data_IF_623591423680
#
_entry.id   IF_623591423680
#
_cell.length_a   1.000
_cell.length_b   1.000
_cell.length_c   1.000
_cell.angle_alpha   90.00
_cell.angle_beta   90.00
_cell.angle_gamma   90.00
#
_symmetry.space_group_name_H-M   'P 1'
#
loop_
_entity.id
_entity.type
_entity.pdbx_description
1 polymer ?
#
# COMPACT_ATOMS: atom_id res chain seq x y z
N UNK A 1 36.85 -22.13 12.13
CA UNK A 1 36.38 -20.77 12.93
C UNK A 1 35.38 -20.54 11.77
N UNK A 2 33.92 -21.04 11.70
CA UNK A 2 32.55 -20.26 10.91
C UNK A 2 32.62 -18.96 10.29
N UNK A 3 32.93 -18.76 9.45
CA UNK A 3 32.42 -17.27 9.31
C UNK A 3 31.15 -17.01 9.43
N UNK A 4 30.73 -16.03 10.42
CA UNK A 4 29.59 -15.17 10.71
C UNK A 4 29.22 -15.00 9.00
N UNK A 5 27.42 -15.59 9.62
CA UNK A 5 26.05 -15.04 8.52
C UNK A 5 26.61 -13.60 8.36
N UNK A 6 26.91 -12.94 6.84
CA UNK A 6 26.29 -12.05 6.58
C UNK A 6 24.98 -11.20 7.21
N UNK A 7 24.18 -11.91 7.39
CA UNK A 7 22.70 -11.17 8.27
C UNK A 7 22.81 -10.93 9.66
N UNK A 8 24.59 -11.51 10.28
CA UNK A 8 24.44 -10.82 11.76
C UNK A 8 24.56 -9.25 11.73
N UNK A 9 24.18 -8.18 10.45
CA UNK A 9 23.79 -6.95 10.86
C UNK A 9 22.44 -7.13 11.37
N UNK A 10 21.92 -7.91 11.68
CA UNK A 10 20.18 -7.93 11.98
C UNK A 10 20.64 -8.31 13.67
N UNK A 11 21.35 -8.56 14.62
CA UNK A 11 21.21 -8.03 16.03
C UNK A 11 21.08 -7.00 15.86
N UNK A 12 20.13 -7.44 17.54
CA UNK A 12 19.88 -5.83 17.93
C UNK A 12 21.21 -5.26 18.53
N UNK A 13 20.66 -3.96 18.23
CA UNK A 13 21.66 -3.14 18.72
C UNK A 13 21.42 -3.34 20.31
N UNK A 14 22.84 -2.84 20.93
CA UNK A 14 22.53 -2.54 22.43
C UNK A 14 21.81 -1.17 22.95
N UNK A 15 21.27 -0.12 22.30
CA UNK A 15 20.66 0.39 22.56
C UNK A 15 19.18 0.40 21.84
N UNK A 16 18.59 -0.36 22.72
CA UNK A 16 17.00 -0.78 22.62
C UNK A 16 16.57 0.56 21.38
N UNK A 17 16.43 1.51 21.43
CA UNK A 17 15.69 2.87 20.88
C UNK A 17 16.08 2.61 19.17
N UNK A 18 17.17 2.06 18.86
CA UNK A 18 17.70 1.78 17.22
C UNK A 18 17.37 0.24 16.83
N UNK A 19 16.35 -0.30 17.62
CA UNK A 19 15.90 -1.78 17.35
C UNK A 19 14.34 -1.93 16.70
N UNK A 20 14.02 -2.42 15.55
CA UNK A 20 12.91 -2.94 15.24
C UNK A 20 12.25 -3.94 15.53
N UNK A 21 11.03 -4.58 16.35
CA UNK A 21 10.78 -5.89 16.68
C UNK A 21 9.65 -5.86 15.34
N UNK A 22 9.80 -6.76 14.87
CA UNK A 22 8.53 -7.53 14.39
C UNK A 22 7.92 -9.14 15.33
N UNK A 23 7.22 -8.54 16.20
CA UNK A 23 6.45 -9.74 16.85
C UNK A 23 5.32 -10.23 15.79
N UNK A 24 4.43 -11.37 16.55
CA UNK A 24 3.14 -11.60 16.09
C UNK A 24 2.27 -10.47 16.51
N UNK A 25 1.85 -9.57 16.06
CA UNK A 25 0.95 -8.81 16.20
C UNK A 25 -0.72 -9.58 15.70
N UNK A 26 -0.84 -10.62 16.73
CA UNK A 26 -2.24 -11.29 16.76
C UNK A 26 -3.52 -10.36 16.38
N UNK A 27 -3.40 -9.83 15.10
CA UNK A 27 -4.98 -8.98 14.57
C UNK A 27 -4.10 -7.99 13.88
N UNK A 28 -3.85 -7.71 12.63
CA UNK A 28 -4.55 -6.89 11.84
C UNK A 28 -3.38 -6.31 11.01
N UNK A 29 -3.45 -6.67 9.61
CA UNK A 29 -2.95 -6.50 8.47
C UNK A 29 -2.38 -4.43 8.66
N UNK A 30 -3.01 -4.04 9.39
CA UNK A 30 -3.05 -2.59 9.96
C UNK A 30 -1.36 -1.94 9.81
N UNK A 31 -0.61 -2.39 10.60
CA UNK A 31 0.59 -1.93 10.72
C UNK A 31 1.39 -1.94 9.58
N UNK A 32 1.36 -3.61 8.95
CA UNK A 32 2.15 -3.44 7.62
C UNK A 32 1.61 -2.14 6.49
N UNK A 33 0.39 -1.85 6.21
CA UNK A 33 -0.36 -1.19 5.19
C UNK A 33 0.26 0.17 5.93
N UNK A 34 -0.34 0.45 6.69
CA UNK A 34 0.36 1.66 7.73
C UNK A 34 2.23 2.14 7.61
N UNK A 35 2.88 1.05 7.77
CA UNK A 35 4.28 1.11 7.11
C UNK A 35 4.19 1.77 5.66
N UNK A 36 3.98 0.94 4.73
CA UNK A 36 3.81 1.15 3.67
C UNK A 36 3.23 2.45 2.81
N UNK A 37 2.39 3.03 3.63
CA UNK A 37 1.72 4.03 3.41
C UNK A 37 2.84 5.20 4.14
N UNK A 38 3.39 5.39 4.99
CA UNK A 38 4.34 5.92 5.77
C UNK A 38 5.46 6.42 5.07
N UNK A 39 6.01 4.88 4.84
CA UNK A 39 7.53 5.62 4.03
C UNK A 39 7.16 5.80 2.60
N UNK A 40 6.29 5.62 2.04
CA UNK A 40 5.50 6.67 0.76
C UNK A 40 5.67 8.18 0.74
N UNK A 41 4.97 8.54 1.98
CA UNK A 41 4.38 9.55 2.06
C UNK A 41 5.97 10.51 3.16
N UNK A 42 6.85 9.80 3.35
CA UNK A 42 8.01 10.27 3.82
C UNK A 42 9.23 10.51 2.73
N UNK A 43 9.38 9.80 1.60
CA UNK A 43 9.54 9.82 0.58
C UNK A 43 9.11 10.90 -0.46
N UNK A 44 7.76 10.89 -0.55
CA UNK A 44 7.32 12.04 -1.44
C UNK A 44 7.69 13.47 -0.85
N UNK A 45 7.31 13.80 0.88
CA UNK A 45 7.58 15.00 1.84
C UNK A 45 9.29 15.23 1.67
N UNK A 46 10.28 14.42 1.52
CA UNK A 46 11.40 14.20 1.07
C UNK A 46 12.07 15.38 -0.21
N UNK A 47 11.13 14.74 -1.12
CA UNK A 47 10.85 15.84 -2.38
C UNK A 47 10.48 17.13 -2.34
N UNK A 48 9.40 16.88 -1.72
CA UNK A 48 8.61 18.35 -1.59
C UNK A 48 9.07 19.18 -1.09
N UNK A 49 9.83 19.15 0.02
CA UNK A 49 10.57 19.67 0.93
C UNK A 49 11.68 20.57 0.36
N UNK A 50 12.64 20.15 -0.67
CA UNK A 50 13.90 20.22 -1.51
C UNK A 50 13.38 19.98 -3.31
N UNK A 51 12.66 20.86 -3.78
CA UNK A 51 12.42 20.96 -5.12
C UNK A 51 13.78 21.06 -6.02
N UNK A 52 14.56 21.62 -4.88
CA UNK A 52 16.08 22.27 -6.08
C UNK A 52 16.79 21.29 -6.08
N UNK A 53 16.73 20.26 -5.26
CA UNK A 53 17.41 18.42 -5.31
C UNK A 53 17.44 18.09 -6.94
N UNK A 54 18.47 17.29 -6.88
CA UNK A 54 18.94 16.71 -8.43
C UNK A 54 17.36 15.86 -8.62
N UNK A 55 17.67 16.14 -9.87
CA UNK A 55 16.63 15.53 -11.16
C UNK A 55 16.98 13.88 -10.95
N UNK A 56 18.04 13.44 -10.72
CA UNK A 56 18.38 11.61 -10.60
C UNK A 56 17.85 11.72 -9.18
N UNK A 57 17.96 12.22 -8.28
CA UNK A 57 17.56 11.34 -7.40
C UNK A 57 15.71 11.33 -7.35
N UNK A 58 15.23 11.79 -7.57
CA UNK A 58 13.83 12.03 -7.85
C UNK A 58 13.22 10.79 -9.25
N UNK A 59 14.31 10.83 -10.18
CA UNK A 59 13.70 10.11 -11.22
C UNK A 59 14.35 8.23 -10.79
N UNK A 60 15.10 8.60 -9.56
CA UNK A 60 15.54 6.92 -8.99
C UNK A 60 14.70 6.78 -8.23
N UNK A 61 14.13 7.51 -7.24
CA UNK A 61 12.84 6.92 -6.13
C UNK A 61 11.37 6.85 -6.42
N UNK A 62 11.44 7.33 -7.68
CA UNK A 62 9.85 7.59 -8.33
C UNK A 62 9.13 6.18 -8.20
N UNK A 63 9.85 4.88 -8.74
CA UNK A 63 9.51 3.65 -8.84
C UNK A 63 9.03 3.01 -7.70
N UNK A 64 10.12 3.20 -6.59
CA UNK A 64 10.16 2.34 -5.29
C UNK A 64 8.80 3.32 -4.59
N UNK A 65 8.53 4.43 -4.68
CA UNK A 65 7.35 5.50 -4.32
C UNK A 65 5.86 4.65 -4.71
N UNK A 66 6.17 4.69 -6.16
CA UNK A 66 4.69 3.81 -6.40
C UNK A 66 4.77 2.57 -5.98
N UNK A 67 5.79 1.58 -5.60
CA UNK A 67 6.15 0.53 -5.80
C UNK A 67 5.22 0.10 -3.99
N UNK A 68 5.84 0.95 -3.12
CA UNK A 68 5.13 0.97 -1.76
C UNK A 68 3.67 1.59 -1.66
N UNK A 69 3.25 2.94 -2.72
CA UNK A 69 2.16 3.06 -2.56
C UNK A 69 0.91 1.79 -3.45
N UNK A 70 1.42 1.39 -4.28
CA UNK A 70 0.70 -0.01 -4.52
C UNK A 70 0.53 -0.86 -3.44
N UNK A 71 1.22 -1.38 -3.29
CA UNK A 71 1.32 -2.30 -2.05
C UNK A 71 0.84 -2.07 -0.45
N UNK A 72 0.68 -0.65 -0.31
CA UNK A 72 -0.12 0.21 0.26
C UNK A 72 -1.85 -0.76 0.20
N UNK A 73 -2.06 -0.13 -1.13
CA UNK A 73 -3.31 -0.30 -1.25
C UNK A 73 -3.46 -1.74 -1.58
N UNK A 74 -2.80 -2.81 -1.97
CA UNK A 74 -2.85 -3.97 -1.82
C UNK A 74 -3.35 -4.48 -0.02
N UNK A 75 -2.63 -4.69 0.39
CA UNK A 75 -2.62 -4.82 2.08
C UNK A 75 -3.63 -3.98 2.62
N UNK A 76 -3.98 -2.78 2.31
CA UNK A 76 -5.17 -2.18 2.96
C UNK A 76 -6.54 -2.94 2.26
N UNK A 77 -6.61 -3.02 0.98
CA UNK A 77 -8.06 -3.72 0.80
C UNK A 77 -8.16 -5.26 1.36
N UNK A 78 -6.87 -6.47 1.26
CA UNK A 78 -6.84 -7.38 1.77
C UNK A 78 -7.49 -7.28 3.34
N UNK A 79 -7.10 -5.95 4.08
CA UNK A 79 -7.81 -6.29 5.44
C UNK A 79 -9.51 -5.46 5.65
N UNK A 80 -9.93 -4.36 4.67
CA UNK A 80 -11.26 -3.94 4.32
C UNK A 80 -11.51 -5.43 4.07
N UNK A 81 -11.29 -6.32 2.83
CA UNK A 81 -11.79 -7.51 2.66
C UNK A 81 -12.31 -8.71 3.80
N UNK A 82 -10.83 -8.83 4.63
CA UNK A 82 -10.99 -9.56 5.65
C UNK A 82 -12.18 -9.12 7.08
N UNK A 83 -12.57 -7.71 7.06
CA UNK A 83 -13.33 -7.36 7.77
C UNK A 83 -14.65 -6.86 7.52
N UNK A 84 -14.92 -6.87 6.16
CA UNK A 84 -16.56 -6.64 5.04
C UNK A 84 -16.72 -7.75 5.44
N UNK A 85 -15.97 -9.13 5.15
CA UNK A 85 -16.62 -10.33 5.17
C UNK A 85 -17.20 -10.97 6.49
N UNK A 86 -16.26 -10.30 7.49
CA UNK A 86 -16.97 -10.77 9.06
C UNK A 86 -18.29 -10.01 9.29
N UNK A 87 -18.31 -8.60 8.97
CA UNK A 87 -19.36 -8.04 8.73
C UNK A 87 -20.67 -8.62 8.03
N UNK A 88 -20.69 -8.83 6.89
CA UNK A 88 -21.38 -9.58 6.22
C UNK A 88 -21.81 -11.29 6.51
N UNK A 89 -21.46 -11.27 7.33
CA UNK A 89 -21.35 -13.09 8.35
C UNK A 89 -20.86 -14.05 7.36
N UNK A 90 -20.25 -13.62 6.80
CA UNK A 90 -19.08 -14.73 5.67
C UNK A 90 -17.56 -15.09 6.65
N UNK A 91 -17.23 -16.35 6.32
CA UNK A 91 -15.75 -16.90 7.04
C UNK A 91 -14.73 -15.33 6.32
N UNK A 92 -13.90 -14.87 7.44
CA UNK A 92 -13.00 -14.39 7.24
C UNK A 92 -11.74 -14.97 6.39
N UNK A 93 -11.58 -14.63 5.28
CA UNK A 93 -10.60 -15.24 4.57
C UNK A 93 -9.58 -14.68 4.19
N UNK A 94 -8.26 -14.65 4.34
CA UNK A 94 -6.89 -13.66 4.11
C UNK A 94 -6.69 -13.99 1.96
N UNK A 95 -7.21 -13.28 1.39
CA UNK A 95 -6.97 -12.94 0.05
C UNK A 95 -5.55 -13.15 -0.24
N UNK A 96 -5.03 -14.42 -1.61
CA UNK A 96 -3.70 -14.45 -2.13
C UNK A 96 -4.06 -13.86 -3.58
N UNK A 97 -2.28 -13.30 -3.67
CA UNK A 97 -2.36 -12.69 -5.19
C UNK A 97 -2.60 -10.97 -5.39
N UNK A 98 -1.71 -10.65 -6.17
CA UNK A 98 -1.54 -8.98 -6.23
C UNK A 98 -2.44 -8.38 -7.37
N UNK A 99 -3.60 -9.09 -7.76
CA UNK A 99 -4.23 -7.95 -8.72
C UNK A 99 -5.22 -7.28 -7.87
N UNK A 100 -4.87 -5.60 -8.59
CA UNK A 100 -5.58 -5.10 -7.34
C UNK A 100 -6.68 -4.37 -7.91
N UNK A 101 -7.33 -4.74 -9.27
CA UNK A 101 -8.16 -4.33 -9.95
C UNK A 101 -9.25 -5.50 -9.14
N UNK A 102 -9.10 -7.29 -9.05
CA UNK A 102 -9.75 -8.17 -8.23
C UNK A 102 -9.90 -7.72 -6.99
N UNK A 103 -9.22 -7.15 -6.23
CA UNK A 103 -9.22 -6.63 -4.75
C UNK A 103 -10.38 -5.54 -4.64
N UNK A 104 -9.98 -4.66 -5.54
CA UNK A 104 -10.66 -3.68 -5.45
C UNK A 104 -12.47 -3.88 -5.75
N UNK A 105 -12.15 -4.96 -6.37
CA UNK A 105 -14.03 -4.98 -7.10
C UNK A 105 -14.75 -5.76 -5.81
N UNK A 106 -13.86 -6.62 -4.77
CA UNK A 106 -14.07 -7.45 -4.07
C UNK A 106 -14.72 -6.06 -2.84
N UNK A 107 -13.59 -5.16 -2.08
CA UNK A 107 -13.67 -4.09 -1.64
C UNK A 107 -15.36 -3.52 -1.81
N UNK A 108 -15.31 -3.01 -2.80
CA UNK A 108 -16.78 -2.21 -3.33
C UNK A 108 -17.82 -2.76 -3.04
N UNK A 109 -17.90 -4.03 -3.31
CA UNK A 109 -18.83 -4.75 -3.40
C UNK A 109 -19.31 -5.31 -1.29
N UNK A 110 -18.15 -5.84 -0.42
CA UNK A 110 -18.20 -5.28 0.89
C UNK A 110 -18.86 -4.34 1.74
N UNK A 111 -17.67 -3.44 0.79
CA UNK A 111 -18.40 -1.85 1.87
C UNK A 111 -20.04 -1.57 1.15
N UNK A 112 -20.58 -1.99 -0.05
CA UNK A 112 -21.94 -1.33 -0.42
C UNK A 112 -22.65 -2.98 0.78
N UNK A 113 -22.00 -3.61 0.91
CA UNK A 113 -23.16 -4.89 1.55
C UNK A 113 -22.95 -3.95 3.42
N UNK A 114 -21.77 -3.50 3.73
CA UNK A 114 -21.84 -2.95 5.32
C UNK A 114 -22.18 -1.65 5.08
N UNK A 115 -22.14 -0.73 3.84
CA UNK A 115 -22.77 1.07 4.65
C UNK A 115 -23.96 1.07 3.59
N UNK A 116 -24.08 -0.06 2.66
CA UNK A 116 -25.08 0.63 1.30
C UNK A 116 -24.42 1.39 0.27
N UNK A 117 -24.99 2.23 -0.57
CA UNK A 117 -24.50 2.37 -2.06
C UNK A 117 -24.40 4.38 -1.53
N UNK A 118 -24.16 4.65 -0.32
CA UNK A 118 -23.90 5.48 -0.17
C UNK A 118 -22.17 5.90 -0.49
N UNK A 119 -21.64 5.99 -1.88
CA UNK A 119 -20.29 6.27 -1.91
C UNK A 119 -20.01 7.62 -2.13
N UNK A 120 -18.85 7.73 -1.17
CA UNK A 120 -18.17 9.51 -0.98
C UNK A 120 -17.40 9.57 -2.47
N UNK A 121 -17.34 11.01 -2.90
CA UNK A 121 -16.27 11.17 -3.68
C UNK A 121 -14.89 10.85 -3.75
N UNK A 122 -14.26 10.65 -2.54
CA UNK A 122 -13.26 10.10 -2.25
C UNK A 122 -12.93 8.57 -2.80
N UNK A 123 -13.96 7.84 -1.80
CA UNK A 123 -14.16 6.49 -2.79
C UNK A 123 -14.09 6.09 -4.15
N UNK A 124 -14.65 6.97 -4.96
CA UNK A 124 -14.94 6.93 -6.60
C UNK A 124 -13.72 7.09 -6.68
N UNK A 125 -12.63 8.27 -6.57
CA UNK A 125 -10.91 8.70 -6.74
C UNK A 125 -10.31 7.16 -6.66
N UNK A 126 -10.46 6.58 -5.40
CA UNK A 126 -10.03 5.27 -5.20
C UNK A 126 -10.01 4.32 -6.62
N UNK A 127 -10.90 4.30 -7.02
CA UNK A 127 -11.32 3.43 -8.30
C UNK A 127 -10.74 4.03 -9.73
N UNK A 128 -10.18 5.02 -9.66
CA UNK A 128 -10.00 5.99 -10.62
C UNK A 128 -7.97 5.81 -10.54
N UNK A 129 -7.84 5.77 -9.11
CA UNK A 129 -6.23 5.58 -8.89
C UNK A 129 -5.86 4.24 -9.22
N UNK A 130 -6.80 3.30 -9.10
CA UNK A 130 -6.73 1.48 -9.06
C UNK A 130 -6.45 1.65 -10.58
N UNK A 131 -7.01 1.80 -11.77
CA UNK A 131 -7.48 1.94 -13.07
C UNK A 131 -5.54 2.48 -13.39
N UNK A 132 -5.62 3.68 -13.03
CA UNK A 132 -4.41 4.31 -13.61
C UNK A 132 -3.00 3.58 -13.14
N UNK A 133 -2.95 2.59 -12.06
CA UNK A 133 -1.97 1.76 -11.03
C UNK A 133 -1.84 0.90 -12.22
N UNK A 134 -3.61 -0.25 -12.46
CA UNK A 134 -3.11 -1.23 -12.94
C UNK A 134 -2.95 -1.05 -14.36
N UNK A 135 -2.87 0.29 -15.22
CA UNK A 135 -2.79 0.60 -16.81
C UNK A 135 -1.01 0.31 -16.28
N UNK A 136 -0.49 1.12 -15.74
CA UNK A 136 1.41 1.06 -15.25
C UNK A 136 1.42 0.41 -14.42
N UNK A 137 0.84 -0.66 -13.73
CA UNK A 137 1.86 -2.09 -13.41
C UNK A 137 0.74 -3.23 -13.78
N UNK A 138 0.51 -3.65 -14.65
CA UNK A 138 -0.32 -4.84 -14.93
C UNK A 138 -0.47 -5.92 -14.37
N UNK A 139 1.11 -5.94 -13.64
CA UNK A 139 1.50 -7.42 -13.50
C UNK A 139 1.68 -7.58 -12.05
N UNK A 140 1.97 -6.64 -11.77
CA UNK A 140 2.70 -5.76 -10.53
C UNK A 140 4.08 -6.22 -10.19
N UNK A 141 4.86 -5.72 -11.71
CA UNK A 141 6.04 -5.94 -12.06
C UNK A 141 7.04 -5.14 -12.17
N UNK A 142 6.66 -3.97 -12.89
CA UNK A 142 6.26 -2.89 -13.61
C UNK A 142 7.09 -1.84 -12.86
N UNK A 143 7.05 -1.44 -11.66
CA UNK A 143 7.83 -0.21 -10.64
C UNK A 143 8.94 -1.23 -10.10
N UNK A 144 9.23 -2.87 -10.42
CA UNK A 144 10.28 -3.25 -9.38
C UNK A 144 11.37 -3.84 -10.18
N UNK A 145 10.99 -4.23 -11.12
CA UNK A 145 12.03 -3.85 -12.82
C UNK A 145 12.05 -3.31 -13.65
N UNK A 146 13.47 -2.94 -14.50
CA UNK A 146 13.49 -1.56 -15.26
C UNK A 146 13.21 -2.24 -16.42
N UNK A 147 13.01 -3.72 -17.14
CA UNK A 147 12.90 -4.58 -18.28
C UNK A 147 11.68 -5.95 -17.88
N UNK A 148 11.29 -6.23 -18.76
CA UNK A 148 10.08 -6.90 -19.07
C UNK A 148 11.05 -8.27 -19.57
N UNK A 149 10.19 -9.50 -19.26
CA UNK A 149 10.74 -10.82 -19.42
C UNK A 149 11.14 -11.22 -21.05
N UNK A 150 11.02 -10.19 -22.29
CA UNK A 150 11.67 -9.94 -23.38
C UNK A 150 12.85 -9.31 -23.23
N UNK A 151 13.28 -8.56 -22.30
CA UNK A 151 14.22 -7.52 -22.29
C UNK A 151 14.48 -5.95 -22.57
N UNK A 152 12.71 -5.30 -23.18
CA UNK A 152 12.50 -4.54 -23.40
C UNK A 152 12.53 -3.47 -21.92
N UNK A 153 12.79 -2.30 -21.98
CA UNK A 153 12.54 -1.57 -21.12
C UNK A 153 11.05 -1.55 -21.00
N UNK A 154 10.75 -1.16 -19.78
CA UNK A 154 8.90 -1.33 -19.44
C UNK A 154 8.71 0.35 -19.09
N UNK A 155 9.09 1.31 -18.99
CA UNK A 155 8.78 2.76 -19.57
C UNK A 155 10.03 3.10 -19.99
N UNK A 156 9.65 3.96 -21.60
CA UNK A 156 10.00 4.53 -22.00
C UNK A 156 10.29 5.95 -21.69
N UNK A 157 8.90 6.84 -21.46
CA UNK A 157 9.17 8.07 -20.76
C UNK A 157 7.96 7.90 -20.46
N UNK A 158 8.14 8.17 -18.92
CA UNK A 158 6.83 8.31 -17.97
C UNK A 158 7.40 9.45 -17.14
N UNK A 159 6.48 10.49 -17.36
CA UNK A 159 6.44 11.64 -16.23
C UNK A 159 5.48 11.47 -14.99
N UNK A 160 5.85 11.57 -13.96
CA UNK A 160 4.82 11.95 -12.46
C UNK A 160 5.08 12.50 -11.76
N UNK A 161 3.74 13.74 -11.56
CA UNK A 161 3.52 14.55 -11.14
C UNK A 161 3.85 14.36 -9.48
N UNK A 162 4.84 14.56 -8.54
CA UNK A 162 4.94 14.32 -7.61
C UNK A 162 4.30 15.43 -6.34
N UNK A 163 3.68 16.71 -6.36
CA UNK A 163 2.64 17.39 -5.86
C UNK A 163 0.97 16.31 -6.17
N UNK A 164 0.90 16.32 -7.11
CA UNK A 164 -0.32 15.53 -7.19
C UNK A 164 -0.27 14.12 -6.86
N UNK A 165 0.35 13.32 -6.88
CA UNK A 165 1.04 11.95 -6.05
C UNK A 165 0.85 12.24 -5.00
N UNK A 166 1.37 13.16 -4.17
CA UNK A 166 1.21 13.31 -2.92
C UNK A 166 -0.23 13.58 -2.39
N UNK A 167 -0.82 13.86 -2.94
CA UNK A 167 -2.07 14.58 -2.48
C UNK A 167 -3.07 13.94 -3.00
N UNK A 168 -2.93 12.58 -3.94
CA UNK A 168 -3.78 11.68 -4.24
C UNK A 168 -3.24 10.26 -3.14
N UNK A 169 -1.90 10.24 -2.55
CA UNK A 169 -1.11 9.00 -1.24
C UNK A 169 -2.06 9.88 -0.11
N UNK A 170 -2.33 10.93 -0.01
CA UNK A 170 -3.08 11.48 1.42
C UNK A 170 -4.53 11.46 1.31
N UNK A 171 -5.57 11.63 0.25
CA UNK A 171 -6.56 11.96 0.24
C UNK A 171 -6.84 10.23 0.10
N UNK A 172 -6.94 9.24 -0.71
CA UNK A 172 -6.66 7.88 -0.42
C UNK A 172 -6.26 7.28 0.44
N UNK A 173 -5.57 7.52 1.04
CA UNK A 173 -4.98 6.85 2.25
C UNK A 173 -5.56 7.10 3.86
N UNK A 174 -5.64 8.18 3.35
CA UNK A 174 -7.36 8.70 4.56
C UNK A 174 -8.66 8.22 4.54
N UNK A 175 -9.12 7.89 3.35
CA UNK A 175 -10.23 7.44 2.81
C UNK A 175 -10.24 5.61 3.62
N UNK A 176 -9.36 5.23 2.95
CA UNK A 176 -9.15 3.77 3.13
C UNK A 176 -8.74 2.92 4.56
N UNK A 177 -8.19 4.37 5.34
CA UNK A 177 -7.81 4.24 6.57
C UNK A 177 -9.09 4.25 7.73
N UNK A 178 -9.61 5.02 7.08
CA UNK A 178 -11.05 5.58 7.65
C UNK A 178 -11.83 4.39 8.07
N UNK A 179 -12.03 3.85 6.37
CA UNK A 179 -13.19 2.59 5.97
C UNK A 179 -12.45 1.38 6.94
N UNK A 180 -10.93 0.98 6.94
CA UNK A 180 -10.46 -0.28 7.63
C UNK A 180 -10.85 0.30 9.19
N UNK A 181 -10.43 1.36 9.67
CA UNK A 181 -10.35 0.95 11.14
C UNK A 181 -12.10 1.20 11.23
N UNK A 182 -12.87 1.99 10.87
CA UNK A 182 -14.30 1.59 11.61
C UNK A 182 -15.22 0.53 11.26
N UNK A 183 -14.38 -0.55 9.96
CA UNK A 183 -14.92 -1.80 9.98
C UNK A 183 -14.12 -2.62 11.24
N UNK A 184 -13.08 -2.35 11.52
CA UNK A 184 -12.33 -3.01 12.69
C UNK A 184 -12.84 -2.79 13.57
N UNK A 185 -13.65 -1.84 14.26
CA UNK A 185 -13.91 -1.33 15.63
C UNK A 185 -15.33 -2.19 15.53
N UNK A 186 -16.30 -1.98 14.88
CA UNK A 186 -17.53 -3.07 13.89
C UNK A 186 -16.95 -4.29 14.13
N UNK A 187 -16.05 -4.48 14.08
CA UNK A 187 -15.95 -6.47 13.95
C UNK A 187 -15.50 -6.40 15.54
N UNK A 188 -15.04 -5.91 16.41
CA UNK A 188 -14.41 -6.10 17.58
C UNK A 188 -16.00 -5.99 18.49
N UNK A 189 -16.60 -4.69 18.10
CA UNK A 189 -17.59 -4.59 18.80
C UNK A 189 -18.86 -5.98 19.25
N UNK A 190 -18.84 -6.74 18.00
CA UNK A 190 -19.36 -7.86 17.80
C UNK A 190 -19.59 -8.59 18.97
N UNK A 191 -20.91 -8.94 19.59
CA UNK A 191 -21.16 -9.59 20.85
C UNK A 191 -20.34 -11.36 20.83
#
# INVERSE_FOLDING_TARGET
MATPSPLRALVPDHEIRFNAVLDHWTGVGDFHAAGYRQATELLLQRFLADPEGTAGERDSLVLPILFLFRHYLELRFKDIIVYGQVLSGQPARWRHGHDLESLWTEVQELCNAVYGSSVSAEFVKVGECVTDLCQLDPNSTSFRYPRDTNGCPIFEHLVIGLKALNATVASIGDCLDDISMDMSVRVHDQP
#
